data_IF_548952756572
#
_entry.id   IF_548952756572
#
_cell.length_a   1.000
_cell.length_b   1.000
_cell.length_c   1.000
_cell.angle_alpha   90.00
_cell.angle_beta   90.00
_cell.angle_gamma   90.00
#
_symmetry.space_group_name_H-M   'P 1'
#
loop_
_entity.id
_entity.type
_entity.pdbx_description
1 polymer ?
#
# COMPACT_ATOMS: atom_id res chain seq x y z
N UNK A 1 42.10 39.39 32.29
CA UNK A 1 40.76 39.02 33.19
C UNK A 1 39.73 39.83 32.29
N UNK A 2 39.70 41.19 32.23
CA UNK A 2 38.70 41.85 31.56
C UNK A 2 38.35 41.39 30.09
N UNK A 3 39.49 40.76 29.62
CA UNK A 3 39.77 40.30 27.95
C UNK A 3 38.71 38.97 27.67
N UNK A 4 39.07 38.21 28.62
CA UNK A 4 38.25 36.85 28.74
C UNK A 4 36.81 36.76 29.04
N UNK A 5 36.73 37.75 29.67
CA UNK A 5 34.91 37.56 30.11
C UNK A 5 34.44 38.80 28.80
N UNK A 6 34.82 39.73 28.28
CA UNK A 6 34.05 40.03 27.28
C UNK A 6 34.38 38.87 26.02
N UNK A 7 34.95 38.61 25.94
CA UNK A 7 34.87 36.99 24.58
C UNK A 7 33.96 35.80 25.03
N UNK A 8 33.73 35.82 26.25
CA UNK A 8 32.55 34.83 27.04
C UNK A 8 31.29 35.38 26.17
N UNK A 9 31.51 36.98 26.92
CA UNK A 9 29.82 37.45 26.66
C UNK A 9 29.64 37.55 25.15
N UNK A 10 30.05 37.67 24.49
CA UNK A 10 29.81 38.09 22.88
C UNK A 10 29.32 36.50 22.18
N UNK A 11 30.20 35.27 22.89
CA UNK A 11 30.29 33.86 22.37
C UNK A 11 28.71 33.92 23.09
N UNK A 12 28.38 34.31 24.31
CA UNK A 12 26.71 33.99 25.10
C UNK A 12 25.63 34.88 24.01
N UNK A 13 25.94 35.72 23.83
CA UNK A 13 25.48 36.84 22.60
C UNK A 13 25.07 36.30 20.97
N UNK A 14 25.91 35.79 20.58
CA UNK A 14 25.98 34.44 19.28
C UNK A 14 25.23 33.52 19.58
N UNK A 15 25.13 32.74 20.49
CA UNK A 15 24.31 31.70 20.54
C UNK A 15 23.28 31.93 21.41
N UNK A 16 22.49 33.11 21.95
CA UNK A 16 21.08 33.49 22.28
C UNK A 16 20.69 33.72 20.55
N UNK A 17 21.14 34.47 20.16
CA UNK A 17 20.70 34.58 18.63
C UNK A 17 20.58 34.16 17.62
N UNK A 18 21.30 32.59 17.71
CA UNK A 18 21.27 31.76 16.92
C UNK A 18 19.94 30.96 17.26
N UNK A 19 20.01 30.72 18.54
CA UNK A 19 18.55 30.32 19.14
C UNK A 19 17.38 30.87 18.66
N UNK A 20 17.43 32.35 19.00
CA UNK A 20 16.21 32.79 18.31
C UNK A 20 15.93 32.57 16.58
N UNK A 21 16.68 32.63 16.08
CA UNK A 21 16.78 32.27 14.78
C UNK A 21 16.49 30.87 14.17
N UNK A 22 16.81 29.96 14.93
CA UNK A 22 16.48 28.55 14.63
C UNK A 22 14.86 28.76 15.29
N UNK A 23 14.45 28.71 16.70
CA UNK A 23 12.90 29.14 17.27
C UNK A 23 12.34 29.80 16.06
N UNK A 24 12.47 31.10 15.31
CA UNK A 24 11.96 31.92 14.00
C UNK A 24 11.78 30.91 13.00
N UNK A 25 13.01 30.11 12.34
CA UNK A 25 12.50 29.32 11.37
C UNK A 25 11.28 28.24 11.47
N UNK A 26 11.64 27.30 13.07
CA UNK A 26 10.91 26.34 13.35
C UNK A 26 9.67 27.03 13.10
N UNK A 27 9.27 28.14 14.11
CA UNK A 27 7.92 28.63 13.67
C UNK A 27 7.23 28.63 12.17
N UNK A 28 7.89 29.30 11.34
CA UNK A 28 7.66 29.92 10.07
C UNK A 28 7.55 29.04 9.11
N UNK A 29 8.14 28.12 9.31
CA UNK A 29 8.16 26.51 8.31
C UNK A 29 6.67 25.84 8.64
N UNK A 30 6.12 25.89 9.55
CA UNK A 30 4.84 25.59 10.32
C UNK A 30 3.46 25.95 9.49
N UNK A 31 3.92 27.53 9.55
CA UNK A 31 2.38 28.28 9.07
C UNK A 31 2.63 28.63 7.53
N UNK A 32 3.86 28.18 6.83
CA UNK A 32 4.15 28.41 4.96
C UNK A 32 3.14 26.85 4.53
N UNK A 33 3.62 25.80 5.24
CA UNK A 33 3.14 24.85 4.59
C UNK A 33 1.61 24.71 4.50
N UNK A 34 0.84 25.39 5.88
CA UNK A 34 -0.75 25.09 5.65
C UNK A 34 -0.91 26.33 4.29
N UNK A 35 -0.26 27.58 3.82
CA UNK A 35 -0.60 28.32 3.02
C UNK A 35 -0.27 27.95 1.95
N UNK A 36 0.34 26.75 1.42
CA UNK A 36 0.99 26.41 0.27
C UNK A 36 -0.39 25.15 0.25
N UNK A 37 -0.61 24.07 0.93
CA UNK A 37 -1.86 23.42 1.03
C UNK A 37 -3.04 24.06 0.12
N UNK A 38 -3.40 25.14 1.12
CA UNK A 38 -4.60 26.29 0.77
C UNK A 38 -4.13 26.85 -0.87
N UNK A 39 -3.39 26.79 -1.11
CA UNK A 39 -3.41 26.92 -2.35
C UNK A 39 -3.03 26.50 -3.41
N UNK A 40 -2.87 25.16 -2.95
CA UNK A 40 -3.10 23.91 -3.96
C UNK A 40 -4.60 23.69 -4.02
N UNK A 41 -5.48 23.52 -2.76
CA UNK A 41 -6.87 23.44 -2.72
C UNK A 41 -7.32 24.19 -3.99
N UNK A 42 -7.48 25.81 -3.52
CA UNK A 42 -8.01 26.97 -3.91
C UNK A 42 -7.80 26.56 -6.37
N UNK A 43 -6.26 26.09 -5.92
CA UNK A 43 -5.74 26.34 -7.40
C UNK A 43 -6.29 24.64 -8.30
N UNK A 44 -7.15 24.10 -7.61
CA UNK A 44 -7.40 22.79 -8.46
C UNK A 44 -8.82 22.66 -7.85
N UNK A 45 -9.30 23.31 -7.83
CA UNK A 45 -11.02 23.42 -6.62
C UNK A 45 -11.12 22.88 -6.11
N UNK A 46 -10.51 21.98 -5.00
CA UNK A 46 -10.79 21.19 -4.52
C UNK A 46 -11.20 21.67 -2.85
N UNK A 47 -12.92 21.87 -2.81
CA UNK A 47 -13.92 22.40 -2.02
C UNK A 47 -14.47 21.49 -0.53
N UNK A 48 -14.65 20.44 -1.44
CA UNK A 48 -15.00 19.13 -0.33
C UNK A 48 -14.15 17.98 -0.06
N UNK A 49 -13.34 18.40 0.76
CA UNK A 49 -12.41 17.27 1.14
C UNK A 49 -12.37 16.90 2.39
N UNK A 50 -11.54 15.64 2.69
CA UNK A 50 -11.05 14.99 4.05
C UNK A 50 -9.62 14.75 3.57
N UNK A 51 -8.55 15.79 4.22
CA UNK A 51 -7.22 15.39 4.28
C UNK A 51 -6.55 15.01 5.65
N UNK A 52 -5.40 14.34 5.78
CA UNK A 52 -3.99 14.04 6.27
C UNK A 52 -3.09 14.40 5.85
N UNK A 53 -2.16 14.85 7.03
CA UNK A 53 -0.76 15.48 7.01
C UNK A 53 0.37 14.09 7.51
N UNK A 54 0.69 13.31 6.85
CA UNK A 54 2.27 12.52 7.56
C UNK A 54 3.38 13.33 7.31
N UNK A 55 4.23 14.31 8.32
CA UNK A 55 5.50 14.93 7.64
C UNK A 55 5.06 16.13 6.90
N UNK A 56 5.46 15.63 5.73
CA UNK A 56 5.55 16.76 4.74
C UNK A 56 4.91 16.35 3.35
N UNK A 57 3.98 14.86 3.54
CA UNK A 57 2.90 14.10 2.77
C UNK A 57 1.47 14.94 2.82
N UNK A 58 0.70 15.13 2.06
CA UNK A 58 -1.18 15.36 2.30
C UNK A 58 -1.84 14.04 1.59
N UNK A 59 -2.45 13.50 2.53
CA UNK A 59 -3.52 12.78 1.14
C UNK A 59 -4.85 13.30 1.88
N UNK A 60 -5.19 13.57 0.47
CA UNK A 60 -6.70 14.26 0.51
C UNK A 60 -7.59 13.41 -0.52
N UNK A 61 -8.77 13.51 0.06
CA UNK A 61 -9.87 13.14 -0.56
C UNK A 61 -10.85 13.79 -0.72
N UNK A 62 -10.79 14.30 -2.25
CA UNK A 62 -11.45 14.66 -2.87
C UNK A 62 -12.68 13.98 -3.18
N UNK A 63 -13.93 14.57 -2.88
CA UNK A 63 -15.19 14.07 -2.63
C UNK A 63 -16.44 13.94 -3.94
N UNK A 64 -15.73 15.77 -4.64
CA UNK A 64 -16.30 15.94 -5.60
C UNK A 64 -16.09 15.47 -6.98
N UNK A 65 -14.28 14.73 -6.84
CA UNK A 65 -13.86 14.13 -8.10
C UNK A 65 -13.46 12.37 -7.62
N UNK A 66 -13.97 12.16 -6.62
CA UNK A 66 -14.23 10.95 -6.22
C UNK A 66 -12.93 9.86 -6.30
N UNK A 67 -11.72 11.00 -5.35
CA UNK A 67 -10.59 9.86 -5.69
C UNK A 67 -9.75 10.86 -4.41
N UNK A 68 -8.24 10.47 -4.28
CA UNK A 68 -7.15 10.83 -3.32
C UNK A 68 -6.09 12.06 -4.56
N UNK A 69 -6.04 12.87 -3.93
CA UNK A 69 -4.58 13.65 -4.11
C UNK A 69 -3.50 13.38 -3.07
N UNK A 70 -2.53 12.58 -3.52
CA UNK A 70 -1.30 13.01 -3.00
C UNK A 70 -0.44 14.25 -3.05
N UNK A 71 -0.51 14.85 -2.09
CA UNK A 71 0.32 16.56 -2.38
C UNK A 71 1.65 16.41 -1.27
N UNK A 72 2.62 16.87 -1.87
CA UNK A 72 3.94 17.04 -1.88
C UNK A 72 4.70 18.31 -1.72
N UNK A 73 4.80 19.54 -1.78
CA UNK A 73 5.27 20.53 -1.75
C UNK A 73 6.74 20.89 -2.47
N UNK A 74 7.54 19.44 -2.30
CA UNK A 74 8.51 19.40 -2.35
C UNK A 74 8.84 18.44 -4.21
N UNK A 75 7.95 17.53 -3.76
CA UNK A 75 8.14 16.47 -4.67
C UNK A 75 6.88 16.45 -5.93
N UNK A 76 5.93 17.36 -5.65
CA UNK A 76 4.33 17.40 -6.56
C UNK A 76 3.31 16.89 -6.00
N UNK A 77 2.29 16.46 -7.05
CA UNK A 77 0.96 15.79 -6.65
C UNK A 77 0.80 15.02 -7.86
N UNK A 78 0.30 13.95 -7.55
CA UNK A 78 -0.87 12.93 -8.12
C UNK A 78 -2.26 12.70 -7.62
N UNK A 79 -3.17 12.55 -8.43
CA UNK A 79 -4.31 12.33 -8.35
C UNK A 79 -4.30 11.17 -8.76
N UNK A 80 -5.25 10.29 -8.16
CA UNK A 80 -5.54 8.55 -8.16
C UNK A 80 -7.14 8.77 -8.15
N UNK A 81 -7.82 8.09 -8.97
CA UNK A 81 -8.89 7.90 -8.83
C UNK A 81 -10.15 6.88 -8.12
N UNK A 82 -11.02 7.00 -7.07
CA UNK A 82 -11.34 5.91 -6.09
C UNK A 82 -11.27 4.72 -6.48
N UNK A 83 -11.80 4.67 -8.13
CA UNK A 83 -11.68 3.12 -8.35
C UNK A 83 -10.86 2.58 -8.88
N UNK A 84 -9.43 3.42 -9.05
CA UNK A 84 -8.53 2.65 -9.52
C UNK A 84 -7.50 2.10 -8.43
N UNK A 85 -7.68 2.65 -6.88
CA UNK A 85 -7.34 2.19 -6.06
C UNK A 85 -8.30 0.58 -5.35
N UNK A 86 -7.20 -0.24 -5.12
CA UNK A 86 -7.65 -1.62 -4.97
C UNK A 86 -6.95 -1.96 -3.49
N UNK A 87 -6.14 -1.45 -3.05
CA UNK A 87 -5.42 -1.72 -1.90
C UNK A 87 -4.65 -0.98 -0.58
N UNK A 88 -4.83 -0.77 0.40
CA UNK A 88 -3.80 0.17 1.58
C UNK A 88 -3.55 -0.89 1.88
N UNK A 89 -2.29 -0.66 2.95
CA UNK A 89 -1.17 -1.54 3.81
C UNK A 89 -0.48 -0.51 4.42
N UNK A 90 -0.32 -1.29 6.02
CA UNK A 90 0.58 -0.29 6.66
C UNK A 90 1.57 -1.30 7.06
N UNK A 91 2.57 -0.97 6.53
CA UNK A 91 4.45 -1.75 7.21
C UNK A 91 4.83 -1.31 8.85
N UNK A 92 5.32 -1.89 9.27
CA UNK A 92 6.29 -1.69 10.80
C UNK A 92 7.79 -2.35 10.38
N UNK A 93 8.84 -1.13 10.38
CA UNK A 93 10.05 -2.15 10.09
C UNK A 93 10.33 -2.62 9.33
N UNK A 94 9.83 -2.92 8.04
CA UNK A 94 9.57 -3.92 7.01
C UNK A 94 8.79 -4.75 7.00
N UNK A 95 7.93 -5.37 8.25
CA UNK A 95 6.75 -6.38 8.28
C UNK A 95 5.22 -5.48 8.18
N UNK A 96 4.57 -6.40 7.76
CA UNK A 96 3.15 -5.53 7.15
C UNK A 96 2.41 -6.12 8.41
N UNK A 97 2.05 -5.16 9.01
CA UNK A 97 1.32 -5.10 9.84
C UNK A 97 -0.53 -4.86 9.95
N UNK A 98 -0.73 -4.27 9.00
CA UNK A 98 -2.09 -3.85 8.36
C UNK A 98 -2.51 -3.85 7.07
N UNK A 99 -3.21 -5.10 6.31
CA UNK A 99 -3.45 -4.91 4.98
C UNK A 99 -4.60 -4.83 4.58
N UNK A 100 -5.47 -3.72 3.77
CA UNK A 100 -7.12 -4.24 3.39
C UNK A 100 -7.23 -5.09 1.87
N UNK A 101 -7.37 -6.38 1.77
CA UNK A 101 -7.58 -7.00 1.03
C UNK A 101 -8.80 -6.41 0.52
N UNK A 102 -9.38 -6.07 -0.39
CA UNK A 102 -11.00 -5.55 -0.97
C UNK A 102 -10.85 -6.75 -2.26
N UNK A 103 -11.70 -7.83 -1.71
CA UNK A 103 -12.74 -8.18 -2.91
C UNK A 103 -14.00 -8.38 -1.77
N UNK A 104 -14.91 -7.75 -2.03
CA UNK A 104 -16.03 -7.94 -1.57
C UNK A 104 -16.77 -8.13 -0.48
N UNK A 105 -17.33 -7.16 0.84
CA UNK A 105 -18.01 -7.71 1.95
C UNK A 105 -17.63 -9.04 2.71
N UNK A 106 -16.27 -9.56 2.47
CA UNK A 106 -16.31 -10.72 3.51
C UNK A 106 -14.87 -10.36 4.19
N UNK A 107 -13.55 -9.64 3.48
CA UNK A 107 -12.74 -9.79 3.42
C UNK A 107 -11.64 -8.93 4.73
N UNK A 108 -12.77 -9.05 6.27
CA UNK A 108 -12.07 -9.00 7.26
C UNK A 108 -10.81 -9.68 7.74
N UNK A 109 -9.85 -9.54 7.90
CA UNK A 109 -8.74 -9.50 8.77
C UNK A 109 -7.57 -9.87 8.31
N UNK A 110 -6.48 -8.46 9.14
CA UNK A 110 -5.18 -8.87 9.54
C UNK A 110 -4.25 -10.01 8.73
N UNK A 111 -3.20 -9.09 8.55
CA UNK A 111 -2.20 -10.36 8.49
C UNK A 111 -0.66 -8.90 9.48
N UNK A 112 -0.51 -9.47 10.33
CA UNK A 112 0.81 -8.50 11.58
C UNK A 112 0.58 -8.89 12.50
N UNK A 113 1.34 -9.64 13.63
CA UNK A 113 1.53 -10.03 14.39
C UNK A 113 2.18 -8.89 15.32
N UNK A 114 1.27 -8.10 16.62
CA UNK A 114 1.73 -7.17 17.42
C UNK A 114 1.31 -5.89 17.43
N UNK A 115 0.46 -5.45 18.36
CA UNK A 115 0.16 -3.93 18.90
C UNK A 115 -0.44 -3.07 18.18
N UNK A 116 -1.53 -2.96 18.60
CA UNK A 116 -2.31 -1.64 19.40
C UNK A 116 -3.76 -1.36 19.43
N UNK A 117 -4.58 -1.45 21.09
CA UNK A 117 -5.74 -1.41 21.01
C UNK A 117 -6.31 -0.66 20.84
N UNK A 118 -7.48 -0.73 20.43
CA UNK A 118 -8.76 0.27 19.89
C UNK A 118 -9.49 -0.72 19.08
N UNK A 119 -9.39 -1.56 17.84
CA UNK A 119 -9.94 -1.99 16.67
C UNK A 119 -9.08 -3.10 16.31
N UNK A 120 -8.82 -4.00 17.12
CA UNK A 120 -7.91 -5.38 16.20
C UNK A 120 -7.59 -6.12 17.48
N UNK A 121 -8.38 -6.70 18.79
CA UNK A 121 -7.22 -7.44 19.83
C UNK A 121 -7.17 -9.28 19.46
N UNK A 122 -6.94 -9.45 19.07
CA UNK A 122 -6.19 -11.22 19.36
C UNK A 122 -4.78 -11.32 20.31
N UNK A 123 -4.77 -11.56 21.64
CA UNK A 123 -3.90 -12.05 22.07
C UNK A 123 -4.13 -13.31 22.31
N UNK A 124 -3.31 -13.94 21.95
CA UNK A 124 -3.37 -15.75 22.31
C UNK A 124 -2.03 -16.63 22.16
N UNK A 125 -1.17 -16.06 21.59
CA UNK A 125 -0.23 -17.06 21.13
C UNK A 125 1.96 -16.77 21.51
N UNK A 126 1.96 -15.47 22.44
CA UNK A 126 3.43 -14.88 22.38
C UNK A 126 3.62 -14.37 23.31
N UNK A 127 2.79 -14.65 24.43
CA UNK A 127 3.23 -13.86 25.89
C UNK A 127 4.17 -15.04 26.57
N UNK A 128 4.51 -16.18 26.19
CA UNK A 128 4.96 -17.16 26.37
C UNK A 128 7.20 -16.83 26.48
N UNK A 129 7.47 -15.82 26.14
CA UNK A 129 8.67 -15.09 26.20
C UNK A 129 9.53 -13.86 26.72
N UNK A 130 9.19 -14.18 27.64
CA UNK A 130 10.08 -12.43 28.64
C UNK A 130 11.10 -12.22 27.53
N UNK A 131 11.42 -11.27 28.02
CA UNK A 131 12.95 -9.92 27.05
C UNK A 131 12.90 -9.76 26.11
N UNK A 132 12.63 -9.58 25.31
CA UNK A 132 12.72 -8.56 23.94
C UNK A 132 11.92 -7.50 24.01
N UNK A 133 12.68 -6.40 24.49
CA UNK A 133 12.02 -4.79 24.45
C UNK A 133 11.90 -4.69 22.58
N UNK A 134 10.64 -4.99 21.92
CA UNK A 134 10.73 -4.68 20.33
C UNK A 134 10.46 -3.48 20.26
N UNK A 135 11.43 -2.72 19.41
CA UNK A 135 11.58 -1.29 19.45
C UNK A 135 10.90 -1.20 17.94
N UNK A 136 9.93 -0.03 17.56
CA UNK A 136 9.29 0.55 16.21
C UNK A 136 10.31 1.95 15.79
N UNK A 137 10.66 1.82 14.56
CA UNK A 137 11.37 2.58 13.55
C UNK A 137 10.82 3.40 12.72
N UNK A 138 10.05 2.43 12.00
CA UNK A 138 9.34 3.12 10.95
C UNK A 138 7.67 2.39 10.88
N UNK A 139 6.81 3.30 10.70
CA UNK A 139 5.58 3.01 9.99
C UNK A 139 5.22 3.37 8.58
N UNK A 140 5.02 3.05 7.87
CA UNK A 140 4.23 3.52 6.65
C UNK A 140 3.38 3.34 6.11
N UNK A 141 2.80 3.60 5.82
CA UNK A 141 1.06 3.53 4.45
C UNK A 141 1.38 3.89 3.17
N UNK A 142 1.17 2.43 2.44
CA UNK A 142 0.78 1.72 1.32
C UNK A 142 -0.35 2.20 0.75
N UNK A 143 -0.40 2.75 -0.20
CA UNK A 143 -1.73 2.84 -1.48
C UNK A 143 -1.49 2.09 -2.36
N UNK A 144 -1.90 0.80 -2.77
CA UNK A 144 -1.98 0.55 -4.61
C UNK A 144 -3.07 1.16 -4.78
N UNK A 145 -3.13 0.95 -6.63
CA UNK A 145 -3.64 1.59 -7.54
C UNK A 145 -3.13 1.55 -9.00
N UNK A 146 -4.15 0.82 -9.77
CA UNK A 146 -3.95 0.61 -10.92
C UNK A 146 -3.17 1.65 -11.98
N UNK A 147 -1.96 1.03 -12.05
CA UNK A 147 -0.44 1.99 -12.93
C UNK A 147 -1.18 2.09 -14.48
N UNK A 148 -1.27 3.14 -14.97
CA UNK A 148 -1.43 3.44 -16.44
C UNK A 148 -0.12 3.93 -16.87
N UNK A 149 1.02 3.14 -17.28
CA UNK A 149 2.15 3.90 -18.13
C UNK A 149 3.22 4.85 -17.01
N UNK A 150 4.11 3.66 -16.63
CA UNK A 150 5.16 3.65 -16.19
C UNK A 150 5.76 4.00 -14.54
N UNK A 151 4.37 4.58 -13.59
CA UNK A 151 4.61 4.14 -12.16
C UNK A 151 4.50 2.98 -11.43
N UNK A 152 4.97 2.93 -10.37
CA UNK A 152 4.93 1.66 -9.42
C UNK A 152 3.72 1.01 -9.08
N UNK A 153 2.66 1.49 -9.22
CA UNK A 153 1.46 1.22 -9.00
C UNK A 153 0.76 1.30 -7.70
N UNK A 154 1.74 1.68 -6.88
CA UNK A 154 1.28 2.19 -5.06
C UNK A 154 2.04 3.70 -5.09
N UNK A 155 1.92 4.48 -3.71
CA UNK A 155 2.23 5.54 -3.08
C UNK A 155 2.59 4.55 -1.92
N UNK A 156 3.84 5.39 -1.13
CA UNK A 156 4.42 5.12 -0.02
C UNK A 156 4.23 6.57 1.12
N UNK A 157 4.05 6.44 2.05
CA UNK A 157 3.30 7.43 2.89
C UNK A 157 4.02 7.22 4.21
N UNK A 158 5.31 7.87 4.28
CA UNK A 158 6.16 7.31 5.73
C UNK A 158 4.96 8.49 6.82
N UNK A 159 4.47 7.36 7.90
CA UNK A 159 3.34 7.74 8.88
C UNK A 159 4.59 8.23 10.00
N UNK A 160 5.34 7.72 10.59
CA UNK A 160 6.23 7.60 11.54
C UNK A 160 7.86 7.11 11.49
N UNK A 161 8.71 8.32 11.98
CA UNK A 161 10.18 7.44 12.06
C UNK A 161 10.90 7.97 13.07
N UNK A 162 11.76 7.20 13.60
CA UNK A 162 12.61 7.35 15.07
C UNK A 162 14.11 6.21 14.79
N UNK A 163 15.21 7.31 14.67
CA UNK A 163 16.31 7.03 14.39
C UNK A 163 16.72 5.74 15.65
N UNK A 164 16.53 5.80 16.62
CA UNK A 164 16.84 5.32 18.00
C UNK A 164 15.30 4.20 18.02
N UNK A 165 14.32 4.13 16.91
CA UNK A 165 13.22 3.21 17.54
C UNK A 165 11.86 3.66 19.06
N UNK A 166 11.28 3.35 19.10
CA UNK A 166 10.47 3.77 20.30
C UNK A 166 9.79 2.23 20.48
N UNK A 167 8.92 2.46 21.98
CA UNK A 167 8.55 1.26 22.56
C UNK A 167 7.08 1.23 21.83
N UNK A 168 6.63 0.42 21.87
CA UNK A 168 5.29 -0.09 20.83
C UNK A 168 3.57 1.32 21.62
N UNK A 169 4.14 1.16 23.06
CA UNK A 169 2.89 2.14 23.51
C UNK A 169 3.45 3.50 23.20
N UNK A 170 4.47 4.32 23.17
CA UNK A 170 4.81 5.04 22.84
C UNK A 170 3.47 5.94 22.30
N UNK A 171 3.24 7.26 22.78
CA UNK A 171 2.02 7.84 21.94
C UNK A 171 2.14 9.16 20.98
N UNK A 172 3.11 9.05 20.51
CA UNK A 172 3.57 9.44 19.37
C UNK A 172 2.99 8.31 18.12
N UNK A 173 3.99 7.41 18.11
CA UNK A 173 4.06 6.36 17.53
C UNK A 173 2.59 6.06 17.27
N UNK A 174 1.73 5.61 19.11
CA UNK A 174 0.28 4.97 18.64
C UNK A 174 -0.55 5.87 17.97
N UNK A 175 -0.64 7.38 18.10
CA UNK A 175 -1.66 8.47 17.55
C UNK A 175 -1.06 8.74 15.90
N UNK A 176 0.07 7.76 15.04
CA UNK A 176 0.33 8.28 13.66
C UNK A 176 0.13 6.80 13.62
N UNK A 177 -0.03 6.04 14.02
CA UNK A 177 -0.09 4.51 13.58
C UNK A 177 -2.06 4.75 13.60
N UNK A 178 -2.81 5.24 14.30
CA UNK A 178 -4.00 5.52 14.91
C UNK A 178 -4.36 6.02 13.45
N UNK A 179 -3.48 7.46 13.05
CA UNK A 179 -4.28 8.20 12.03
C UNK A 179 -4.18 7.38 11.17
N UNK A 180 -2.88 6.56 10.49
CA UNK A 180 -2.80 6.21 9.25
C UNK A 180 -4.10 4.82 8.99
N UNK A 181 -4.05 4.00 10.14
CA UNK A 181 -5.63 3.22 10.23
C UNK A 181 -6.76 3.78 10.04
N UNK A 182 -6.90 4.96 10.48
CA UNK A 182 -7.93 5.60 10.32
C UNK A 182 -8.55 5.67 8.76
N UNK A 183 -7.45 6.19 7.95
CA UNK A 183 -7.63 6.44 6.64
C UNK A 183 -7.21 5.32 5.84
N UNK A 184 -6.75 3.99 5.84
CA UNK A 184 -7.25 2.88 5.13
C UNK A 184 -8.55 2.01 5.53
N UNK A 185 -9.11 2.47 6.71
CA UNK A 185 -10.39 2.27 6.90
C UNK A 185 -11.44 3.25 6.50
N UNK A 186 -11.11 4.49 6.38
CA UNK A 186 -12.05 5.60 5.38
C UNK A 186 -11.52 5.30 3.68
N UNK A 187 -10.81 5.16 3.55
CA UNK A 187 -10.76 4.35 1.92
C UNK A 187 -11.33 3.37 1.73
N UNK A 188 -11.17 2.46 2.22
CA UNK A 188 -12.14 0.78 2.36
C UNK A 188 -13.55 1.53 2.23
N UNK A 189 -14.47 2.15 3.42
CA UNK A 189 -15.62 3.00 3.45
C UNK A 189 -15.99 3.26 1.91
N UNK A 190 -15.19 3.84 1.77
CA UNK A 190 -15.49 4.92 0.45
C UNK A 190 -15.75 4.37 -0.89
N UNK A 191 -14.93 2.70 -0.46
CA UNK A 191 -15.01 2.05 -2.12
C UNK A 191 -16.44 0.98 -1.70
N UNK A 192 -17.00 0.99 -0.46
CA UNK A 192 -18.16 0.01 -0.08
C UNK A 192 -19.38 1.25 -0.09
N UNK A 193 -19.46 2.33 -0.26
CA UNK A 193 -20.58 3.25 -0.32
C UNK A 193 -21.32 3.10 -1.92
N UNK A 194 -20.74 2.53 -2.90
CA UNK A 194 -21.36 2.62 -3.98
C UNK A 194 -21.74 0.84 -4.19
N UNK A 195 -22.15 0.15 -2.71
CA UNK A 195 -22.71 -1.25 -2.67
C UNK A 195 -23.57 -1.19 -1.80
N UNK A 196 -25.16 -0.15 -2.06
CA UNK A 196 -26.11 -0.45 -1.88
C UNK A 196 -27.10 0.31 -3.16
N UNK A 197 -27.80 -0.75 -3.25
CA UNK A 197 -28.56 -1.16 -4.56
C UNK A 197 -27.88 -1.07 -5.94
N UNK A 198 -27.57 -2.19 -6.41
CA UNK A 198 -27.68 -2.78 -7.65
C UNK A 198 -28.06 -4.04 -7.65
N UNK A 199 -29.02 -4.55 -8.37
CA UNK A 199 -29.28 -5.61 -8.67
C UNK A 199 -28.41 -6.51 -9.03
N UNK A 200 -28.05 -8.06 -9.19
CA UNK A 200 -26.42 -8.84 -8.97
C UNK A 200 -27.06 -8.98 -10.77
N UNK A 201 -26.31 -8.54 -11.25
CA UNK A 201 -25.40 -8.54 -12.35
C UNK A 201 -24.30 -7.54 -12.70
N UNK A 202 -22.96 -8.37 -12.56
CA UNK A 202 -21.40 -8.00 -12.14
C UNK A 202 -21.20 -7.54 -13.50
N UNK A 203 -20.95 -6.33 -13.84
CA UNK A 203 -20.24 -6.39 -14.83
C UNK A 203 -18.73 -6.27 -15.33
N UNK A 204 -18.43 -7.59 -14.98
CA UNK A 204 -16.57 -7.92 -14.91
C UNK A 204 -16.32 -7.65 -16.47
N UNK A 205 -15.17 -6.49 -16.24
CA UNK A 205 -14.85 -6.18 -17.67
C UNK A 205 -14.44 -7.00 -18.35
N UNK A 206 -14.84 -7.58 -19.47
CA UNK A 206 -14.89 -8.19 -20.71
C UNK A 206 -13.49 -9.01 -20.83
N UNK A 207 -12.32 -8.17 -20.88
CA UNK A 207 -11.12 -8.47 -20.29
C UNK A 207 -11.17 -10.19 -19.17
N UNK A 208 -11.42 -9.25 -17.94
CA UNK A 208 -11.27 -10.14 -16.90
C UNK A 208 -12.07 -11.54 -16.70
N UNK A 209 -13.44 -10.96 -17.13
CA UNK A 209 -14.19 -12.64 -17.85
C UNK A 209 -13.72 -13.70 -18.76
N UNK A 210 -12.85 -13.09 -19.74
CA UNK A 210 -12.02 -14.04 -20.36
C UNK A 210 -10.80 -14.48 -19.94
N UNK A 211 -10.10 -13.99 -18.96
CA UNK A 211 -9.27 -14.55 -18.01
C UNK A 211 -9.60 -15.39 -17.26
N UNK A 212 -10.30 -15.00 -16.68
CA UNK A 212 -11.23 -16.10 -15.58
C UNK A 212 -11.27 -17.07 -15.90
N UNK A 213 -12.22 -17.36 -17.16
CA UNK A 213 -12.89 -18.43 -17.91
C UNK A 213 -11.29 -18.85 -18.87
N UNK A 214 -10.14 -18.48 -19.32
CA UNK A 214 -8.72 -19.19 -19.48
C UNK A 214 -8.23 -19.95 -18.44
N UNK A 215 -8.45 -19.46 -17.26
CA UNK A 215 -7.45 -20.16 -16.09
C UNK A 215 -8.70 -21.30 -15.90
N UNK A 216 -9.72 -21.31 -15.70
CA UNK A 216 -10.70 -22.48 -15.27
C UNK A 216 -10.69 -23.41 -16.39
N UNK A 217 -10.42 -22.89 -17.42
CA UNK A 217 -10.19 -24.25 -18.75
C UNK A 217 -8.84 -24.89 -18.71
N UNK A 218 -7.58 -24.22 -18.26
CA UNK A 218 -5.91 -24.52 -17.44
C UNK A 218 -5.79 -24.03 -19.40
N UNK A 219 -6.38 -23.12 -20.21
CA UNK A 219 -5.90 -22.17 -21.46
C UNK A 219 -4.63 -21.23 -21.59
N UNK A 220 -3.81 -21.37 -21.69
CA UNK A 220 -2.56 -20.41 -21.31
C UNK A 220 -2.63 -19.62 -22.40
N UNK A 221 -3.19 -19.41 -23.60
CA UNK A 221 -3.10 -18.75 -24.95
C UNK A 221 -4.11 -17.92 -24.62
N UNK A 222 -5.17 -18.55 -24.22
CA UNK A 222 -6.56 -17.59 -23.61
C UNK A 222 -6.30 -16.47 -22.62
N UNK A 223 -5.10 -16.91 -21.61
CA UNK A 223 -4.71 -16.26 -20.30
C UNK A 223 -3.50 -15.19 -21.35
N UNK A 224 -2.85 -15.39 -22.14
CA UNK A 224 -2.42 -14.22 -22.94
C UNK A 224 -3.17 -13.68 -23.39
N UNK A 225 -3.72 -14.25 -24.28
CA UNK A 225 -5.02 -13.03 -25.48
C UNK A 225 -5.69 -12.49 -24.55
N UNK A 226 -6.17 -12.79 -23.51
CA UNK A 226 -6.65 -11.81 -22.02
C UNK A 226 -5.82 -10.36 -21.59
N UNK A 227 -4.83 -10.93 -21.81
CA UNK A 227 -3.60 -9.72 -21.26
C UNK A 227 -3.09 -8.87 -22.64
N UNK A 228 -2.72 -9.47 -23.54
CA UNK A 228 -2.03 -8.94 -24.79
C UNK A 228 -3.37 -7.63 -25.32
N UNK A 229 -4.40 -8.21 -25.74
CA UNK A 229 -5.78 -8.01 -26.53
C UNK A 229 -6.68 -7.09 -25.73
N UNK A 230 -7.08 -7.52 -24.87
CA UNK A 230 -8.21 -7.32 -23.44
C UNK A 230 -7.82 -6.13 -22.18
N UNK A 231 -6.67 -6.45 -22.36
CA UNK A 231 -5.90 -5.52 -21.50
C UNK A 231 -6.55 -5.90 -19.87
N UNK A 232 -6.67 -7.20 -19.57
CA UNK A 232 -7.51 -7.91 -18.04
C UNK A 232 -6.45 -7.72 -16.96
N UNK A 233 -6.77 -7.18 -16.15
CA UNK A 233 -6.26 -6.93 -14.98
C UNK A 233 -5.65 -8.06 -14.19
N UNK A 234 -4.13 -8.56 -13.56
CA UNK A 234 -3.50 -10.05 -13.52
C UNK A 234 -3.94 -10.01 -11.95
N UNK A 235 -4.79 -9.06 -11.30
CA UNK A 235 -5.55 -9.52 -10.03
C UNK A 235 -6.76 -9.85 -10.16
N UNK A 236 -7.43 -9.91 -11.00
CA UNK A 236 -8.65 -10.17 -11.27
C UNK A 236 -9.07 -11.25 -10.33
N UNK A 237 -10.58 -11.57 -10.27
CA UNK A 237 -10.80 -12.18 -9.40
C UNK A 237 -12.54 -13.18 -9.70
N UNK A 238 -12.62 -14.30 -9.54
CA UNK A 238 -13.25 -14.78 -10.07
C UNK A 238 -15.14 -14.14 -9.43
N UNK A 239 -16.14 -14.87 -9.81
CA UNK A 239 -17.40 -14.53 -8.84
C UNK A 239 -17.38 -15.15 -7.49
N UNK A 240 -16.69 -16.02 -7.14
CA UNK A 240 -16.25 -16.96 -5.54
C UNK A 240 -15.48 -15.87 -4.72
N UNK A 241 -14.78 -15.41 -5.72
CA UNK A 241 -13.87 -14.28 -5.40
C UNK A 241 -11.95 -14.42 -4.70
N UNK A 242 -12.27 -15.65 -5.38
CA UNK A 242 -10.56 -16.00 -5.88
C UNK A 242 -10.08 -15.72 -7.12
N UNK A 243 -8.73 -14.88 -6.49
CA UNK A 243 -7.88 -14.45 -7.48
C UNK A 243 -7.36 -15.42 -8.51
N UNK A 244 -6.94 -14.35 -10.08
CA UNK A 244 -6.59 -15.55 -11.41
C UNK A 244 -5.40 -16.05 -10.48
N UNK A 245 -4.44 -15.48 -9.57
CA UNK A 245 -3.22 -16.30 -9.24
C UNK A 245 -3.23 -17.42 -8.57
N UNK A 246 -4.31 -17.41 -7.49
CA UNK A 246 -4.95 -18.93 -7.03
C UNK A 246 -5.37 -19.83 -7.48
N UNK A 247 -6.22 -19.15 -8.57
CA UNK A 247 -6.93 -20.11 -9.33
C UNK A 247 -6.48 -21.39 -10.14
N UNK A 248 -4.87 -20.16 -10.39
CA UNK A 248 -4.01 -20.59 -11.64
C UNK A 248 -2.95 -21.49 -10.73
N UNK A 249 -2.39 -21.16 -9.54
CA UNK A 249 -2.07 -22.44 -8.60
C UNK A 249 -2.66 -23.85 -8.14
N UNK A 250 -4.11 -23.52 -8.17
CA UNK A 250 -5.45 -24.38 -7.92
C UNK A 250 -4.91 -25.85 -9.29
N UNK A 251 -5.20 -25.19 -10.49
CA UNK A 251 -4.85 -25.55 -11.65
C UNK A 251 -3.72 -26.71 -12.14
N UNK A 252 -2.58 -25.93 -10.77
CA UNK A 252 -1.08 -26.35 -11.01
C UNK A 252 -0.77 -26.38 -12.36
N UNK A 253 -1.46 -25.16 -12.93
CA UNK A 253 -0.45 -24.70 -14.07
C UNK A 253 0.46 -23.91 -14.11
N UNK A 254 1.71 -23.95 -14.06
CA UNK A 254 3.19 -23.19 -13.79
C UNK A 254 2.97 -22.18 -15.12
N UNK A 255 2.82 -22.34 -16.54
CA UNK A 255 2.51 -21.78 -17.09
C UNK A 255 1.82 -20.02 -17.24
N UNK A 256 0.75 -20.58 -16.56
CA UNK A 256 -0.19 -20.06 -16.13
C UNK A 256 0.01 -18.55 -15.12
N UNK A 257 0.46 -19.48 -14.25
CA UNK A 257 0.66 -18.83 -12.79
C UNK A 257 2.00 -18.32 -13.48
N UNK A 258 3.15 -18.52 -14.36
CA UNK A 258 4.38 -17.64 -14.53
C UNK A 258 3.72 -15.97 -15.38
N UNK A 259 2.63 -16.62 -16.40
CA UNK A 259 1.99 -15.16 -17.36
C UNK A 259 1.49 -14.24 -16.24
N UNK A 260 0.63 -15.06 -15.23
CA UNK A 260 0.00 -13.35 -14.21
C UNK A 260 1.09 -13.01 -13.12
N UNK A 261 2.50 -13.35 -13.05
CA UNK A 261 3.19 -13.29 -12.30
C UNK A 261 3.85 -11.52 -13.09
N UNK A 262 4.02 -12.01 -14.28
CA UNK A 262 4.72 -11.40 -15.73
C UNK A 262 3.63 -10.26 -15.71
N UNK A 263 2.64 -10.11 -16.05
CA UNK A 263 1.87 -9.26 -16.25
C UNK A 263 1.12 -8.57 -14.76
N UNK A 264 2.00 -8.78 -13.72
CA UNK A 264 1.83 -8.47 -11.96
C UNK A 264 1.17 -8.55 -11.15
N UNK A 265 0.62 -10.04 -11.27
CA UNK A 265 0.17 -10.62 -10.08
C UNK A 265 1.35 -10.84 -9.09
N UNK A 266 1.23 -10.08 -8.05
CA UNK A 266 1.74 -10.09 -7.15
C UNK A 266 1.66 -11.66 -5.79
N UNK A 267 2.05 -12.47 -5.39
CA UNK A 267 2.18 -13.61 -4.83
C UNK A 267 1.97 -13.43 -3.47
N UNK A 268 0.49 -13.10 -2.73
CA UNK A 268 1.09 -13.00 -1.11
C UNK A 268 0.88 -14.29 -0.24
N UNK A 269 0.85 -14.13 1.10
CA UNK A 269 0.75 -15.18 2.15
C UNK A 269 -0.34 -16.06 1.82
N UNK A 270 -1.44 -16.34 1.83
CA UNK A 270 -2.24 -16.79 0.76
C UNK A 270 -1.74 -17.48 -0.08
N UNK A 271 -1.34 -16.84 -1.45
CA UNK A 271 -0.90 -17.69 -2.83
C UNK A 271 0.02 -18.55 -2.51
N UNK A 272 0.84 -17.81 -1.28
CA UNK A 272 1.97 -18.57 -1.10
C UNK A 272 1.85 -20.15 -0.47
N UNK A 273 0.74 -19.95 0.82
CA UNK A 273 0.06 -21.26 1.70
C UNK A 273 -0.83 -21.73 0.37
N UNK A 274 -1.36 -21.41 -0.18
CA UNK A 274 -2.00 -21.90 -1.18
C UNK A 274 -0.84 -22.74 -2.23
N UNK A 275 -0.19 -22.40 -2.84
CA UNK A 275 0.65 -23.49 -3.86
C UNK A 275 1.53 -24.19 -2.41
N UNK A 276 1.88 -24.23 -1.43
CA UNK A 276 1.88 -24.80 -0.48
C UNK A 276 0.93 -26.14 -0.07
N UNK A 277 -0.16 -26.08 -0.22
CA UNK A 277 -1.14 -26.56 -0.12
C UNK A 277 -1.40 -27.88 -1.09
N UNK A 278 -1.25 -27.33 -2.33
CA UNK A 278 -1.17 -28.13 -3.67
C UNK A 278 0.44 -28.98 -4.28
N UNK A 279 1.48 -28.53 -3.52
CA UNK A 279 2.63 -28.89 -3.40
C UNK A 279 3.64 -29.51 -4.74
N UNK A 280 3.25 -28.80 -5.37
CA UNK A 280 4.00 -28.06 -7.09
C UNK A 280 5.26 -27.63 -6.54
N UNK A 281 6.61 -28.04 -6.68
CA UNK A 281 7.77 -27.34 -6.08
C UNK A 281 8.31 -25.89 -6.86
N UNK A 282 7.83 -26.28 -8.15
CA UNK A 282 8.35 -25.28 -9.19
C UNK A 282 7.14 -24.17 -8.96
N UNK A 283 5.60 -24.16 -8.84
CA UNK A 283 5.01 -23.19 -8.44
C UNK A 283 5.14 -22.86 -6.84
N UNK A 284 5.68 -23.64 -5.56
CA UNK A 284 6.22 -22.92 -4.51
C UNK A 284 7.30 -22.44 -4.73
N UNK A 285 8.19 -22.16 -5.78
CA UNK A 285 9.39 -21.44 -6.13
C UNK A 285 9.63 -20.34 -6.36
N UNK A 286 8.05 -20.69 -7.71
CA UNK A 286 7.75 -19.16 -8.10
C UNK A 286 6.65 -17.95 -7.91
N UNK A 287 5.98 -18.50 -7.16
CA UNK A 287 5.12 -17.82 -5.92
C UNK A 287 6.31 -17.00 -5.23
N UNK A 288 7.25 -17.91 -4.37
CA UNK A 288 7.67 -17.01 -3.44
C UNK A 288 9.05 -16.11 -4.10
N UNK A 289 9.30 -16.84 -4.91
CA UNK A 289 10.28 -15.80 -5.46
C UNK A 289 10.47 -14.81 -6.70
N UNK A 290 9.08 -14.61 -7.47
CA UNK A 290 8.79 -14.04 -8.06
C UNK A 290 9.82 -14.61 -9.72
N UNK A 291 10.26 -15.50 -9.70
CA UNK A 291 11.12 -15.93 -10.75
C UNK A 291 10.14 -16.88 -11.86
N UNK A 292 9.68 -16.12 -12.95
CA UNK A 292 9.02 -16.54 -13.61
C UNK A 292 9.73 -16.52 -15.11
N UNK A 293 10.84 -15.71 -15.46
CA UNK A 293 11.30 -15.87 -16.71
C UNK A 293 11.56 -16.76 -17.35
N UNK A 294 12.16 -17.94 -17.11
CA UNK A 294 12.98 -19.22 -17.45
C UNK A 294 11.63 -20.05 -17.86
N UNK A 295 10.74 -19.98 -17.22
CA UNK A 295 9.46 -20.73 -17.22
C UNK A 295 8.38 -20.25 -18.63
N UNK A 296 8.20 -19.01 -18.41
CA UNK A 296 7.95 -18.38 -20.52
C UNK A 296 8.77 -18.78 -21.18
N UNK A 297 10.07 -18.75 -20.70
CA UNK A 297 11.00 -18.91 -22.25
C UNK A 297 11.04 -20.52 -22.21
N UNK A 298 10.33 -21.63 -21.60
CA UNK A 298 10.60 -22.70 -21.91
C UNK A 298 9.25 -22.99 -22.56
N UNK A 299 8.52 -22.42 -21.97
CA UNK A 299 6.65 -22.78 -22.88
C UNK A 299 7.06 -21.98 -24.39
N UNK A 300 7.11 -20.71 -24.25
CA UNK A 300 7.32 -20.16 -25.91
C UNK A 300 8.14 -20.76 -26.78
N UNK A 301 9.58 -21.70 -26.35
CA UNK A 301 10.41 -22.53 -27.28
C UNK A 301 9.42 -23.76 -27.85
N UNK A 302 8.56 -24.03 -26.94
CA UNK A 302 7.49 -25.66 -26.68
C UNK A 302 6.26 -24.95 -27.88
N UNK A 303 5.93 -23.82 -27.50
CA UNK A 303 5.32 -23.29 -28.74
C UNK A 303 5.30 -23.10 -30.07
N UNK A 304 6.50 -22.95 -30.50
CA UNK A 304 7.67 -22.57 -31.60
C UNK A 304 7.36 -24.04 -32.61
N UNK A 305 7.90 -25.10 -31.69
CA UNK A 305 7.86 -26.54 -31.62
C UNK A 305 6.29 -27.29 -32.21
N UNK A 306 4.96 -26.88 -32.11
CA UNK A 306 3.77 -27.40 -32.39
C UNK A 306 3.64 -26.76 -33.35
#
# INVERSE_FOLDING_TARGET
MTTIIGFFGALLIAFLALCVILFLWANFSGKKNDSELATFMTKNNITQYKFIRFNWDHLIYDYERNGLWFYNHRKGFKFINKQSIFECEIKIDDNTEYRTSISDAAGRAIVGGLLLGGVGAIIGGVTGRKNSKNLVHKVTLIIYFDSIHGDNGYKEIEVFSNHNGCEMDNSEFRNDYNRAMSWCKFIEQQKNTNTVKSNFTENIPEGNKLLINSILNNDVEGVILSFDKYKAGAHSKSQTGQTALELAIQKDNKYIVAYLIKYGAFPNAHEVETALKYGNNEIIKMVKSGNHKKIISDFELLRKTI
#
